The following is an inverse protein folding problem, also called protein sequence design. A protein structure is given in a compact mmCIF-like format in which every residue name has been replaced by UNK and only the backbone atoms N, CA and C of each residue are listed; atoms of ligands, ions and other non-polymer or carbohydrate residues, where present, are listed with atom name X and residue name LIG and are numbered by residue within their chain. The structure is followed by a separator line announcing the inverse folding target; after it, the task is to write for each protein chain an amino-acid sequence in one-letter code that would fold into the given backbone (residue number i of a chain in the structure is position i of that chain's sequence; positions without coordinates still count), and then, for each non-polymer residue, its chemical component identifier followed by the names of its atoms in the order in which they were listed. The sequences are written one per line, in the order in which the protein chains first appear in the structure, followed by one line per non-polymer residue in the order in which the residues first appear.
data_IF_011950760861
#
_entry.id   IF_011950760861
#
_cell.length_a   1.000
_cell.length_b   1.000
_cell.length_c   1.000
_cell.angle_alpha   90.00
_cell.angle_beta   90.00
_cell.angle_gamma   90.00
#
_symmetry.space_group_name_H-M   'P 1'
#
loop_
_entity.id
_entity.type
_entity.pdbx_description
1 polymer ?
#
# COMPACT_ATOMS: atom_id res chain seq x y z
N UNK A 1 -6.04 34.23 -15.78
CA UNK A 1 -4.80 34.82 -16.48
C UNK A 1 -3.91 35.28 -15.16
N UNK A 2 -4.28 36.07 -14.45
CA UNK A 2 -3.54 36.76 -13.38
C UNK A 2 -3.28 35.85 -12.41
N UNK A 3 -4.10 34.39 -12.20
CA UNK A 3 -3.69 33.94 -11.00
C UNK A 3 -2.56 32.94 -11.14
N UNK A 4 -2.09 32.48 -12.81
CA UNK A 4 -1.10 32.04 -12.85
C UNK A 4 0.80 32.40 -12.77
N UNK A 5 0.67 33.59 -13.19
CA UNK A 5 1.86 35.32 -12.90
C UNK A 5 2.23 35.24 -11.25
N UNK A 6 0.91 34.82 -10.24
CA UNK A 6 1.53 35.10 -9.12
C UNK A 6 2.05 33.37 -8.36
N UNK A 7 1.90 32.85 -8.82
CA UNK A 7 2.59 31.02 -8.80
C UNK A 7 3.80 31.01 -8.73
N UNK A 8 4.10 31.76 -10.18
CA UNK A 8 5.59 31.45 -11.25
C UNK A 8 6.68 32.85 -10.07
N UNK A 9 5.73 33.89 -9.24
CA UNK A 9 6.67 34.90 -8.79
C UNK A 9 7.10 34.51 -7.22
N UNK A 10 6.35 33.45 -6.73
CA UNK A 10 6.34 32.85 -5.31
C UNK A 10 7.39 31.35 -5.66
N UNK A 11 7.73 31.09 -6.05
CA UNK A 11 8.58 30.52 -6.71
C UNK A 11 10.14 30.69 -6.74
N UNK A 12 10.15 32.18 -7.66
CA UNK A 12 11.79 32.85 -6.91
C UNK A 12 12.33 33.02 -5.68
N UNK A 13 11.30 33.32 -4.34
CA UNK A 13 11.16 34.32 -3.56
C UNK A 13 12.63 33.13 -2.27
N UNK A 14 12.58 31.86 -2.51
CA UNK A 14 12.82 30.94 -1.46
C UNK A 14 14.10 29.75 -2.27
N UNK A 15 14.63 30.73 -3.35
CA UNK A 15 15.62 29.39 -3.80
C UNK A 15 16.68 29.79 -3.87
N UNK A 16 17.49 29.38 -2.74
CA UNK A 16 19.02 29.61 -2.70
C UNK A 16 19.63 28.77 -4.16
N UNK A 17 19.85 29.39 -5.02
CA UNK A 17 21.16 29.08 -5.84
C UNK A 17 20.81 27.74 -6.53
N UNK A 18 19.47 27.51 -7.31
CA UNK A 18 19.14 26.33 -8.03
C UNK A 18 19.62 26.47 -9.54
N UNK A 19 20.60 26.55 -10.31
CA UNK A 19 20.32 26.59 -11.64
C UNK A 19 19.18 25.19 -12.37
N UNK A 20 18.27 25.61 -13.06
CA UNK A 20 17.78 24.57 -13.69
C UNK A 20 18.65 24.37 -15.22
N UNK A 21 18.37 23.16 -15.59
CA UNK A 21 18.72 21.74 -16.56
C UNK A 21 18.70 21.79 -17.90
N UNK A 22 18.94 22.70 -19.08
CA UNK A 22 18.34 22.47 -20.34
C UNK A 22 19.82 22.75 -21.10
N UNK A 23 20.77 21.80 -21.56
CA UNK A 23 21.64 22.02 -22.45
C UNK A 23 22.86 21.83 -22.26
N UNK A 24 22.97 21.22 -20.93
CA UNK A 24 24.57 20.74 -20.60
C UNK A 24 25.24 19.33 -19.60
N UNK A 25 24.65 18.49 -20.56
CA UNK A 25 24.78 17.08 -20.17
C UNK A 25 26.32 16.77 -19.76
N UNK A 26 27.78 17.42 -20.82
CA UNK A 26 28.59 17.40 -20.51
C UNK A 26 29.15 18.28 -19.80
N UNK A 27 28.82 18.77 -18.76
CA UNK A 27 29.50 19.43 -17.86
C UNK A 27 29.64 18.60 -16.23
N UNK A 28 28.84 17.60 -16.15
CA UNK A 28 27.78 16.93 -15.08
C UNK A 28 28.86 15.05 -15.66
N UNK A 29 30.06 14.52 -15.83
CA UNK A 29 30.07 13.35 -15.91
C UNK A 29 31.05 13.11 -14.99
N UNK A 30 30.78 12.37 -13.95
CA UNK A 30 31.83 11.95 -12.73
C UNK A 30 31.50 12.45 -11.91
N UNK A 31 30.74 13.58 -11.65
CA UNK A 31 29.88 13.68 -9.95
C UNK A 31 29.08 12.82 -9.80
N UNK A 32 29.44 12.94 -8.21
CA UNK A 32 28.99 11.96 -7.15
C UNK A 32 26.79 12.33 -7.47
N UNK A 33 26.17 11.12 -7.58
CA UNK A 33 24.92 11.17 -7.64
C UNK A 33 24.57 10.86 -6.07
N UNK A 34 23.54 11.98 -6.14
CA UNK A 34 22.68 11.83 -4.45
C UNK A 34 21.68 11.83 -4.35
N UNK A 35 20.95 10.98 -3.39
CA UNK A 35 19.00 11.45 -3.03
C UNK A 35 19.11 12.91 -2.22
N UNK A 36 18.29 13.50 -2.56
CA UNK A 36 17.42 15.24 -2.02
C UNK A 36 16.69 14.48 -0.10
N UNK A 37 16.83 15.87 -0.11
CA UNK A 37 16.06 15.18 1.41
C UNK A 37 14.64 15.32 1.44
N UNK A 38 14.30 14.61 1.86
CA UNK A 38 12.53 14.02 2.13
C UNK A 38 12.13 15.08 2.28
N UNK A 39 10.86 15.20 1.43
CA UNK A 39 9.85 15.74 2.03
C UNK A 39 9.04 16.14 3.29
N UNK A 40 9.52 16.77 4.09
CA UNK A 40 8.80 16.72 5.78
C UNK A 40 6.92 16.06 5.75
N UNK A 41 6.54 16.99 4.53
CA UNK A 41 5.19 16.22 4.41
C UNK A 41 5.15 14.97 3.68
N UNK A 42 5.99 14.41 3.25
CA UNK A 42 6.23 12.79 3.03
C UNK A 42 6.40 11.91 4.39
N UNK A 43 6.75 12.71 5.48
CA UNK A 43 6.89 11.73 6.90
C UNK A 43 5.43 11.69 7.47
N UNK A 44 4.62 12.25 6.82
CA UNK A 44 3.01 12.59 7.51
C UNK A 44 2.30 11.25 7.17
N UNK A 45 2.67 11.28 5.53
CA UNK A 45 2.38 10.03 4.61
C UNK A 45 2.94 8.42 5.35
N UNK A 46 4.22 8.62 5.55
CA UNK A 46 4.54 7.55 5.84
C UNK A 46 4.05 7.36 7.02
N UNK A 47 3.95 7.99 7.68
CA UNK A 47 2.78 7.49 9.04
C UNK A 47 1.84 7.15 9.20
N UNK A 48 0.91 7.67 8.23
CA UNK A 48 -0.37 6.94 7.48
C UNK A 48 0.00 5.41 7.28
N UNK A 49 0.90 5.07 6.05
CA UNK A 49 1.17 3.76 5.95
C UNK A 49 1.45 2.67 7.36
N UNK A 50 2.08 3.48 8.42
CA UNK A 50 2.69 2.57 9.63
C UNK A 50 1.24 2.10 9.97
N UNK A 51 0.61 3.48 9.96
CA UNK A 51 -1.01 2.97 11.36
C UNK A 51 -1.57 2.06 10.38
N UNK A 52 -2.15 1.97 8.79
CA UNK A 52 -2.44 1.38 8.22
C UNK A 52 -1.87 -0.35 8.16
N UNK A 53 -1.12 -0.23 8.27
CA UNK A 53 -0.04 -1.55 8.24
C UNK A 53 0.08 -2.50 9.95
N UNK A 54 0.19 -1.41 10.88
CA UNK A 54 -0.07 -1.89 12.07
C UNK A 54 -1.82 -2.56 12.17
N UNK A 55 -2.42 -1.83 11.87
CA UNK A 55 -4.08 -2.21 11.84
C UNK A 55 -4.48 -3.40 11.36
N UNK A 56 -4.20 -3.80 9.84
CA UNK A 56 -4.37 -4.79 8.99
C UNK A 56 -2.94 -5.84 9.51
N UNK A 57 -2.03 -5.56 9.91
CA UNK A 57 -2.03 -7.19 10.82
C UNK A 57 -2.03 -7.40 12.19
N UNK A 58 -2.53 -6.42 12.53
CA UNK A 58 -2.72 -6.32 14.07
C UNK A 58 -3.72 -6.61 14.35
N UNK A 59 -5.13 -6.67 13.66
CA UNK A 59 -6.02 -7.52 13.11
C UNK A 59 -6.27 -8.93 12.57
N UNK A 60 -5.29 -8.66 11.87
CA UNK A 60 -5.35 -10.13 10.93
C UNK A 60 -4.41 -11.52 11.70
N UNK A 61 -3.75 -11.34 12.81
CA UNK A 61 -2.89 -11.90 13.46
C UNK A 61 -4.32 -12.88 13.95
N UNK A 62 -4.63 -12.01 15.21
CA UNK A 62 -6.27 -13.05 16.01
C UNK A 62 -7.18 -13.43 15.30
N UNK A 63 -7.15 -13.46 14.00
CA UNK A 63 -8.31 -13.59 12.90
C UNK A 63 -8.13 -15.25 13.12
N UNK A 64 -6.91 -16.09 12.61
CA UNK A 64 -7.27 -17.94 13.01
C UNK A 64 -7.68 -18.75 14.38
N UNK A 65 -7.08 -17.95 15.35
CA UNK A 65 -7.62 -18.54 16.29
C UNK A 65 -8.80 -17.68 17.10
N UNK A 66 -9.37 -16.82 16.47
CA UNK A 66 -10.77 -16.04 16.60
C UNK A 66 -11.61 -17.20 16.16
N UNK A 67 -11.83 -17.49 14.85
CA UNK A 67 -12.42 -17.91 14.33
C UNK A 67 -12.61 -19.44 14.35
N UNK A 68 -11.45 -20.24 14.83
CA UNK A 68 -11.34 -21.84 14.79
C UNK A 68 -11.53 -22.39 15.76
N UNK A 69 -11.20 -22.07 17.27
CA UNK A 69 -11.23 -22.34 18.70
C UNK A 69 -12.47 -21.74 18.92
N UNK A 70 -12.97 -22.94 19.66
CA UNK A 70 -14.41 -22.58 20.68
C UNK A 70 -13.39 -21.37 21.86
N UNK A 71 -14.80 -20.93 22.61
CA UNK A 71 -13.96 -20.33 23.77
C UNK A 71 -14.23 -21.06 25.18
N UNK A 72 -13.04 -21.48 25.45
CA UNK A 72 -12.53 -22.02 27.07
C UNK A 72 -11.90 -21.66 27.77
N UNK A 73 -11.95 -20.69 28.62
CA UNK A 73 -11.32 -20.44 29.96
C UNK A 73 -10.45 -21.08 30.34
N UNK A 74 -10.55 -22.00 30.25
CA UNK A 74 -9.49 -23.48 30.86
C UNK A 74 -8.48 -24.08 29.65
N UNK A 75 -8.91 -23.56 28.59
CA UNK A 75 -7.61 -24.03 27.41
C UNK A 75 -5.99 -22.98 27.23
N UNK A 76 -5.01 -23.55 27.19
CA UNK A 76 -4.04 -22.38 26.80
C UNK A 76 -4.44 -21.72 25.91
N UNK A 77 -5.68 -22.08 24.59
CA UNK A 77 -5.11 -21.76 23.04
C UNK A 77 -6.72 -21.14 23.07
N UNK A 78 -6.36 -19.13 22.80
CA UNK A 78 -7.11 -18.43 22.79
C UNK A 78 -8.35 -18.92 21.43
N UNK A 79 -9.33 -18.91 21.81
CA UNK A 79 -10.49 -18.97 20.83
C UNK A 79 -11.96 -18.12 20.88
N UNK A 80 -12.65 -18.38 20.07
CA UNK A 80 -14.35 -17.59 20.11
C UNK A 80 -15.03 -18.21 19.52
N UNK A 81 -15.56 -18.42 18.06
CA UNK A 81 -16.19 -18.91 17.26
C UNK A 81 -16.31 -20.16 17.30
N UNK A 82 -15.61 -21.31 17.67
CA UNK A 82 -15.23 -22.79 17.70
C UNK A 82 -15.82 -23.14 15.90
N UNK A 83 -15.37 -22.47 15.00
CA UNK A 83 -15.83 -22.49 13.64
C UNK A 83 -14.70 -24.14 13.12
N UNK A 84 -13.97 -24.10 13.44
CA UNK A 84 -12.65 -25.11 12.98
C UNK A 84 -12.07 -24.36 12.27
N UNK A 85 -10.56 -25.24 11.74
CA UNK A 85 -9.47 -24.37 11.10
C UNK A 85 -10.04 -24.39 9.36
N UNK A 86 -10.73 -25.36 9.06
CA UNK A 86 -11.03 -24.99 7.23
C UNK A 86 -11.51 -23.50 7.11
N UNK A 87 -13.14 -23.18 8.02
CA UNK A 87 -13.64 -22.02 8.37
C UNK A 87 -12.45 -21.01 8.32
N UNK A 88 -11.68 -20.98 9.41
CA UNK A 88 -10.80 -19.93 9.91
C UNK A 88 -10.00 -19.64 8.39
N UNK A 89 -9.24 -20.44 8.13
CA UNK A 89 -8.42 -20.34 6.95
C UNK A 89 -9.15 -19.84 5.77
N UNK A 90 -10.15 -20.54 5.33
CA UNK A 90 -11.29 -20.10 4.33
C UNK A 90 -10.95 -18.53 4.13
N UNK A 91 -11.63 -17.67 5.32
CA UNK A 91 -12.18 -16.67 6.02
C UNK A 91 -11.18 -15.49 5.87
N UNK A 92 -10.04 -16.21 6.64
CA UNK A 92 -8.55 -15.75 6.84
C UNK A 92 -8.13 -15.48 5.51
N UNK A 93 -8.26 -16.03 3.88
CA UNK A 93 -7.99 -16.46 2.43
C UNK A 93 -8.69 -15.13 1.72
N UNK A 94 -9.87 -15.03 2.42
CA UNK A 94 -10.73 -14.19 1.65
C UNK A 94 -10.65 -12.80 2.42
N UNK A 95 -10.50 -12.41 3.41
CA UNK A 95 -9.98 -11.38 3.70
C UNK A 95 -9.06 -10.72 2.84
N UNK A 96 -7.66 -11.19 3.42
CA UNK A 96 -6.73 -11.13 2.52
C UNK A 96 -7.27 -11.12 0.92
N UNK A 97 -7.91 -11.86 0.05
CA UNK A 97 -8.23 -11.70 -1.37
C UNK A 97 -8.83 -10.19 -1.71
N UNK A 98 -9.98 -10.25 -0.88
CA UNK A 98 -10.73 -9.06 -0.48
C UNK A 98 -10.20 -7.68 -0.71
N UNK A 99 -9.10 -7.33 0.62
CA UNK A 99 -8.32 -6.63 0.71
C UNK A 99 -7.56 -6.28 0.10
N UNK A 100 -6.69 -6.71 -1.05
CA UNK A 100 -6.00 -6.86 -2.37
C UNK A 100 -6.89 -6.61 -3.47
N UNK A 101 -7.97 -7.06 -3.42
CA UNK A 101 -8.94 -6.62 -4.90
C UNK A 101 -9.55 -5.37 -5.04
N UNK A 102 -10.11 -5.22 -3.85
CA UNK A 102 -10.28 -3.94 -3.90
C UNK A 102 -9.92 -2.60 -4.02
N UNK A 103 -8.29 -2.73 -3.45
CA UNK A 103 -7.67 -1.80 -4.35
C UNK A 103 -7.54 -0.91 -5.66
N UNK A 104 -8.10 -1.89 -6.40
CA UNK A 104 -8.35 -1.84 -7.66
C UNK A 104 -9.82 -0.56 -7.93
N UNK A 105 -10.98 -1.32 -7.13
CA UNK A 105 -11.70 0.15 -6.67
C UNK A 105 -11.47 1.28 -6.21
N UNK A 106 -10.49 1.03 -5.15
CA UNK A 106 -9.82 2.16 -4.84
C UNK A 106 -9.43 3.38 -5.68
N UNK A 107 -8.64 2.57 -6.53
CA UNK A 107 -7.99 3.52 -7.52
C UNK A 107 -8.54 4.22 -8.67
N UNK A 108 -9.18 3.29 -8.65
CA UNK A 108 -10.69 3.60 -10.06
C UNK A 108 -11.15 5.18 -9.25
N UNK A 109 -12.13 4.92 -7.89
CA UNK A 109 -12.68 6.08 -7.57
C UNK A 109 -11.97 7.13 -7.31
N UNK A 110 -10.59 6.75 -6.69
CA UNK A 110 -9.90 8.16 -6.87
C UNK A 110 -9.13 8.82 -8.03
N UNK A 111 -9.06 8.11 -9.02
CA UNK A 111 -8.31 8.61 -10.25
C UNK A 111 -9.60 9.05 -11.11
N UNK A 112 -10.74 9.22 -10.91
CA UNK A 112 -12.08 9.10 -11.45
C UNK A 112 -12.20 10.86 -10.89
N UNK A 113 -13.14 10.23 -9.36
CA UNK A 113 -13.96 11.26 -9.04
C UNK A 113 -13.31 11.82 -7.89
N UNK A 114 -12.58 11.28 -6.67
CA UNK A 114 -12.43 11.94 -5.67
C UNK A 114 -11.08 12.66 -5.57
N UNK A 115 -10.41 12.40 -6.26
CA UNK A 115 -8.76 12.56 -5.83
C UNK A 115 -7.85 11.86 -4.98
N UNK A 116 -6.90 11.29 -4.79
CA UNK A 116 -6.45 10.46 -3.51
C UNK A 116 -6.73 11.19 -2.40
N UNK A 117 -6.18 12.67 -1.50
CA UNK A 117 -6.32 12.42 -0.04
C UNK A 117 -7.92 12.33 0.10
N UNK A 118 -8.78 12.76 -0.55
CA UNK A 118 -9.85 12.61 -0.45
C UNK A 118 -10.66 10.76 -0.56
N UNK A 119 -10.04 10.09 -0.97
CA UNK A 119 -10.26 9.08 -1.50
C UNK A 119 -9.69 7.90 0.27
N UNK A 120 -8.46 8.15 0.23
CA UNK A 120 -7.86 7.95 1.75
C UNK A 120 -8.78 8.47 2.81
N UNK A 121 -9.29 9.72 3.04
CA UNK A 121 -10.04 10.12 4.25
C UNK A 121 -11.47 9.42 3.96
N UNK A 122 -11.91 9.05 3.02
CA UNK A 122 -13.25 8.24 2.77
C UNK A 122 -12.61 6.64 3.12
N UNK A 123 -11.74 6.32 2.95
CA UNK A 123 -11.38 5.19 2.97
C UNK A 123 -11.02 4.63 4.51
N UNK A 124 -10.14 5.51 4.85
CA UNK A 124 -10.16 5.50 6.92
C UNK A 124 -11.34 5.46 7.36
N UNK A 125 -12.42 6.00 6.70
CA UNK A 125 -13.82 6.24 7.46
C UNK A 125 -14.35 4.69 7.77
N UNK A 126 -14.52 4.22 6.23
CA UNK A 126 -15.40 2.67 6.20
C UNK A 126 -13.79 1.98 6.72
N UNK A 127 -12.71 2.10 7.04
CA UNK A 127 -12.07 0.86 7.74
C UNK A 127 -12.54 1.53 9.24
N UNK A 128 -12.74 2.99 9.55
CA UNK A 128 -13.50 2.56 11.39
C UNK A 128 -14.20 2.23 10.91
N UNK A 129 -15.46 2.33 10.81
CA UNK A 129 -16.66 1.60 10.76
C UNK A 129 -16.35 0.06 10.93
N UNK A 130 -15.75 -0.49 9.74
CA UNK A 130 -15.18 -1.89 9.69
C UNK A 130 -15.18 -2.49 10.94
N UNK A 131 -14.19 -1.64 11.72
CA UNK A 131 -13.25 -1.99 12.99
C UNK A 131 -14.11 -1.66 14.32
N UNK A 132 -15.00 -1.02 14.28
CA UNK A 132 -15.76 -0.38 15.32
C UNK A 132 -16.98 -1.91 15.38
N UNK A 133 -17.20 -2.28 14.56
CA UNK A 133 -18.48 -3.50 13.82
C UNK A 133 -17.33 -4.65 14.67
N UNK A 134 -16.08 -4.64 14.66
CA UNK A 134 -15.28 -5.84 14.60
C UNK A 134 -15.29 -6.16 16.33
N UNK A 135 -14.72 -4.50 16.56
CA UNK A 135 -14.29 -5.03 18.19
C UNK A 135 -15.96 -4.91 19.04
N UNK A 136 -17.15 -4.05 18.70
CA UNK A 136 -18.41 -4.26 19.12
C UNK A 136 -19.16 -5.70 19.39
N UNK A 137 -18.69 -6.65 18.02
CA UNK A 137 -19.18 -7.91 18.00
C UNK A 137 -18.34 -8.77 18.49
N UNK A 138 -17.02 -8.37 18.70
CA UNK A 138 -16.40 -9.73 19.58
C UNK A 138 -16.19 -9.28 21.46
N UNK A 139 -16.87 -8.47 21.90
CA UNK A 139 -17.44 -8.33 22.97
C UNK A 139 -17.94 -9.80 23.43
N UNK A 140 -17.67 -9.73 24.72
CA UNK A 140 -18.18 -11.14 25.74
C UNK A 140 -19.65 -11.49 25.44
N UNK A 141 -20.87 -9.94 25.80
CA UNK A 141 -22.13 -9.96 25.73
C UNK A 141 -22.58 -10.40 23.69
N UNK A 142 -21.75 -10.15 23.09
CA UNK A 142 -22.29 -9.68 22.35
C UNK A 142 -21.71 -11.64 21.35
N UNK A 143 -21.00 -11.68 21.51
CA UNK A 143 -20.60 -13.41 21.18
C UNK A 143 -21.59 -14.16 22.04
N UNK A 144 -22.05 -14.00 23.21
CA UNK A 144 -23.16 -14.59 23.83
C UNK A 144 -24.82 -14.57 22.87
N UNK A 145 -25.05 -13.62 22.45
CA UNK A 145 -25.75 -13.29 21.72
C UNK A 145 -25.45 -13.68 20.24
N UNK A 146 -24.79 -14.77 19.70
CA UNK A 146 -24.63 -14.82 18.38
C UNK A 146 -23.98 -13.87 17.40
N UNK A 147 -23.76 -12.90 17.95
CA UNK A 147 -23.50 -12.12 16.69
C UNK A 147 -22.24 -11.64 16.39
N UNK A 148 -21.32 -12.38 16.83
CA UNK A 148 -19.79 -12.85 16.46
C UNK A 148 -19.44 -12.95 14.91
N UNK A 149 -20.14 -14.51 14.44
CA UNK A 149 -19.86 -14.85 13.00
C UNK A 149 -20.25 -13.43 12.19
N UNK A 150 -21.32 -12.79 12.23
CA UNK A 150 -21.76 -12.18 11.42
C UNK A 150 -21.37 -10.79 11.33
N UNK A 151 -20.43 -10.33 12.62
CA UNK A 151 -20.11 -8.97 12.80
C UNK A 151 -18.96 -9.21 12.49
N UNK A 152 -17.74 -10.94 12.03
CA UNK A 152 -17.08 -10.84 11.60
C UNK A 152 -16.96 -10.56 9.97
N UNK A 153 -17.83 -11.19 9.75
CA UNK A 153 -18.18 -10.88 7.88
C UNK A 153 -18.28 -9.81 7.25
N UNK A 154 -19.33 -9.05 8.28
CA UNK A 154 -19.59 -7.69 7.60
C UNK A 154 -18.08 -6.46 8.04
N UNK A 155 -17.88 -7.07 9.08
CA UNK A 155 -16.13 -6.66 9.42
C UNK A 155 -14.88 -6.79 8.28
N UNK A 156 -15.20 -7.74 7.72
CA UNK A 156 -13.93 -8.43 6.67
C UNK A 156 -14.16 -7.52 5.55
N UNK A 157 -15.38 -7.86 5.30
CA UNK A 157 -15.83 -6.71 3.94
C UNK A 157 -15.82 -5.12 4.01
N UNK A 158 -16.15 -4.98 5.04
CA UNK A 158 -15.82 -3.41 5.19
C UNK A 158 -14.52 -2.64 5.44
N UNK A 159 -13.75 -3.66 6.22
CA UNK A 159 -12.43 -3.39 6.64
C UNK A 159 -11.53 -3.46 5.36
N UNK A 160 -12.28 -4.25 4.65
CA UNK A 160 -11.34 -4.91 3.54
C UNK A 160 -11.23 -3.95 2.04
N UNK A 161 -12.52 -2.96 2.29
CA UNK A 161 -12.85 -2.04 1.22
C UNK A 161 -11.92 -0.89 2.01
N UNK A 162 -11.98 -0.64 2.64
CA UNK A 162 -11.16 0.95 3.39
C UNK A 162 -9.77 0.12 3.13
N UNK A 163 -9.06 -0.93 3.06
CA UNK A 163 -7.90 -1.12 3.15
C UNK A 163 -7.46 -0.79 2.01
N UNK A 164 -8.38 -1.57 0.69
CA UNK A 164 -7.75 -1.33 -0.70
C UNK A 164 -7.73 0.13 -1.08
N UNK A 165 -9.06 1.41 -0.29
CA UNK A 165 -8.54 2.17 -0.51
C UNK A 165 -7.60 3.05 -0.30
N UNK A 166 -6.86 3.04 0.89
CA UNK A 166 -6.21 3.25 1.55
C UNK A 166 -4.83 2.89 0.78
N UNK A 167 -4.48 1.97 0.58
CA UNK A 167 -3.51 0.96 -0.44
C UNK A 167 -3.14 1.44 -1.69
N UNK A 168 -4.11 1.45 -2.18
CA UNK A 168 -4.42 2.30 -3.96
C UNK A 168 -3.95 4.04 -3.86
N UNK A 169 -3.68 4.47 -2.85
CA UNK A 169 -4.03 5.48 -2.63
C UNK A 169 -2.62 6.46 -2.15
N UNK A 170 -2.26 6.20 -0.56
CA UNK A 170 -1.06 6.04 -0.20
C UNK A 170 0.04 6.43 -0.97
N UNK A 171 0.51 5.42 -1.16
CA UNK A 171 1.69 5.06 -2.13
C UNK A 171 1.95 6.27 -3.39
N UNK A 172 0.77 6.17 -4.21
CA UNK A 172 0.71 7.34 -5.20
C UNK A 172 0.86 9.02 -4.52
N UNK A 173 0.19 8.73 -3.46
CA UNK A 173 0.06 10.64 -3.10
C UNK A 173 1.16 10.46 -2.04
N UNK A 174 2.27 10.01 -1.92
CA UNK A 174 3.71 9.85 -1.10
C UNK A 174 4.94 10.33 -2.24
N UNK A 175 4.66 9.82 -3.57
CA UNK A 175 5.63 10.75 -4.48
C UNK A 175 5.23 11.16 -4.86
N UNK A 176 3.95 12.21 -5.33
CA UNK A 176 3.54 13.32 -5.61
C UNK A 176 4.13 14.15 -4.63
N UNK A 177 4.27 14.36 -3.62
CA UNK A 177 4.91 15.27 -2.38
C UNK A 177 5.87 15.71 -2.50
N UNK A 178 6.86 14.26 -3.60
CA UNK A 178 8.00 15.11 -4.39
C UNK A 178 7.91 15.98 -5.54
N UNK A 179 8.11 17.01 -5.92
CA UNK A 179 8.22 17.87 -6.68
C UNK A 179 8.93 18.28 -7.75
N UNK A 180 10.54 17.96 -7.63
CA UNK A 180 11.88 17.78 -8.24
C UNK A 180 11.73 16.36 -9.49
N UNK A 181 11.33 17.23 -10.37
CA UNK A 181 11.37 16.16 -11.94
C UNK A 181 12.58 16.25 -12.55
N UNK A 182 13.78 16.66 -12.59
CA UNK A 182 14.87 16.78 -13.00
C UNK A 182 16.15 16.69 -12.03
N UNK A 183 17.10 16.34 -12.54
CA UNK A 183 18.38 16.41 -11.75
C UNK A 183 18.82 17.60 -11.55
N UNK A 184 19.30 18.05 -10.47
CA UNK A 184 19.84 19.76 -10.00
C UNK A 184 21.05 19.51 -9.35
N UNK A 185 21.72 20.63 -9.22
CA UNK A 185 23.18 20.51 -8.65
C UNK A 185 23.05 21.36 -7.36
N UNK A 186 23.82 20.92 -6.37
CA UNK A 186 24.03 21.02 -4.82
C UNK A 186 25.60 21.32 -4.54
N UNK A 187 25.79 22.27 -4.07
CA UNK A 187 27.23 21.87 -3.69
C UNK A 187 26.78 22.23 -1.92
N UNK A 188 27.58 20.78 -1.27
CA UNK A 188 27.37 20.23 -0.12
C UNK A 188 27.90 21.08 1.26
N UNK A 189 27.62 21.30 1.92
CA UNK A 189 28.56 22.17 3.16
C UNK A 189 29.81 21.62 3.29
N UNK A 190 30.46 20.56 2.57
CA UNK A 190 31.57 20.13 2.47
C UNK A 190 32.24 21.23 1.17
N UNK A 191 31.24 21.66 0.42
CA UNK A 191 31.98 21.77 -1.04
C UNK A 191 31.81 21.34 -1.81
N UNK A 192 31.52 20.18 -1.76
CA UNK A 192 31.54 19.24 -2.59
C UNK A 192 29.94 19.67 -3.72
N UNK A 193 30.76 19.31 -5.10
CA UNK A 193 29.66 19.93 -6.11
C UNK A 193 28.75 18.15 -6.30
N UNK A 194 27.42 17.48 -5.97
CA UNK A 194 26.67 16.97 -6.12
C UNK A 194 25.61 17.08 -7.09
N UNK A 195 24.76 15.96 -7.69
CA UNK A 195 24.24 15.68 -8.49
C UNK A 195 23.19 15.25 -7.60
N UNK A 196 21.74 16.07 -7.48
CA UNK A 196 20.78 15.68 -6.69
C UNK A 196 19.65 14.59 -8.17
N UNK A 197 19.79 13.54 -7.71
CA UNK A 197 18.70 13.22 -8.58
C UNK A 197 17.51 12.25 -7.95
N UNK A 198 16.12 13.07 -8.71
CA UNK A 198 14.79 12.33 -8.16
C UNK A 198 14.86 11.04 -8.45
N UNK A 199 15.82 10.16 -8.81
CA UNK A 199 15.06 9.16 -8.97
C UNK A 199 15.82 8.26 -7.49
N UNK A 200 16.81 8.79 -6.86
CA UNK A 200 17.44 8.60 -5.86
C UNK A 200 16.88 8.62 -5.00
N UNK A 201 16.08 9.76 -4.77
CA UNK A 201 15.41 10.43 -3.66
C UNK A 201 13.94 9.46 -3.53
N UNK A 202 13.55 9.33 -4.62
CA UNK A 202 11.71 8.33 -4.96
C UNK A 202 12.39 6.83 -4.36
N UNK A 203 13.59 6.42 -4.69
CA UNK A 203 14.20 5.30 -4.28
C UNK A 203 14.49 4.97 -2.51
N UNK A 204 15.20 6.23 -2.03
CA UNK A 204 15.40 6.43 -0.40
C UNK A 204 13.47 6.29 -0.24
N UNK A 205 12.66 7.30 -0.10
CA UNK A 205 11.26 7.12 0.05
C UNK A 205 10.54 6.11 -0.06
N UNK A 206 10.74 4.84 -0.97
CA UNK A 206 10.09 3.77 -1.02
C UNK A 206 11.25 2.85 0.49
N UNK A 207 12.10 3.21 0.43
CA UNK A 207 12.68 2.02 1.21
C UNK A 207 12.68 2.45 2.58
N UNK A 208 12.38 3.81 3.01
CA UNK A 208 11.38 4.23 4.21
C UNK A 208 10.21 3.77 4.31
N UNK A 209 9.33 3.71 3.40
CA UNK A 209 8.11 2.92 3.30
C UNK A 209 8.10 1.62 3.47
N UNK A 210 9.08 1.09 2.88
CA UNK A 210 8.88 -0.49 3.13
C UNK A 210 9.56 -0.65 4.69
N UNK A 211 10.93 -0.06 5.28
CA UNK A 211 10.88 0.10 7.22
C UNK A 211 9.70 0.29 7.77
N UNK A 212 8.39 1.54 7.13
CA UNK A 212 7.80 1.74 8.31
C UNK A 212 6.47 0.61 8.44
N UNK A 213 6.69 -0.39 6.87
CA UNK A 213 5.60 -1.05 6.53
C UNK A 213 6.32 -2.37 7.38
N UNK A 214 6.95 -3.02 7.63
CA UNK A 214 7.89 -3.87 8.61
C UNK A 214 7.51 -3.54 9.97
N UNK A 215 7.55 -2.49 10.41
CA UNK A 215 7.67 -2.29 11.81
C UNK A 215 6.20 -2.43 11.89
N UNK A 216 4.80 -1.59 11.08
CA UNK A 216 3.76 -1.86 11.23
C UNK A 216 2.99 -3.33 11.67
N UNK A 217 3.89 -4.37 10.64
CA UNK A 217 3.85 -5.59 10.72
C UNK A 217 4.38 -6.34 12.28
N UNK A 218 4.86 -5.75 12.76
CA UNK A 218 5.04 -6.09 14.14
C UNK A 218 4.16 -6.37 15.14
N UNK A 219 3.07 -5.29 14.63
CA UNK A 219 1.85 -5.12 15.73
C UNK A 219 1.10 -6.38 16.24
N UNK A 220 1.22 -7.15 15.42
CA UNK A 220 0.90 -8.71 16.31
C UNK A 220 1.47 -9.44 17.27
N UNK A 221 2.85 -8.78 17.50
CA UNK A 221 3.05 -8.82 19.32
C UNK A 221 2.81 -8.62 20.00
N UNK A 222 1.72 -7.29 19.98
CA UNK A 222 0.65 -6.65 21.03
C UNK A 222 -0.44 -7.19 21.04
N UNK A 223 -0.78 -7.56 19.96
CA UNK A 223 -2.61 -8.00 19.74
C UNK A 223 -2.25 -9.61 19.67
N UNK A 224 -2.24 -10.10 19.97
CA UNK A 224 -1.97 -11.64 19.90
C UNK A 224 -1.35 -12.28 21.49
N UNK A 225 -0.59 -11.48 22.29
CA UNK A 225 -0.61 -11.18 23.64
C UNK A 225 -2.02 -10.60 24.31
N UNK A 226 -2.53 -9.64 23.48
CA UNK A 226 -3.43 -9.31 24.05
C UNK A 226 -4.68 -10.01 24.13
N UNK A 227 -4.94 -11.06 22.65
CA UNK A 227 -6.04 -12.11 22.68
C UNK A 227 -5.61 -13.28 23.75
N UNK A 228 -4.36 -13.75 24.21
CA UNK A 228 -4.03 -14.78 24.85
C UNK A 228 -4.26 -14.58 26.16
N UNK A 229 -4.34 -13.52 26.42
CA UNK A 229 -3.49 -12.82 28.08
C UNK A 229 -4.94 -12.42 28.61
N UNK A 230 -5.98 -11.44 27.71
CA UNK A 230 -7.22 -11.10 28.20
C UNK A 230 -8.51 -11.30 27.35
N UNK A 231 -8.60 -11.23 26.20
CA UNK A 231 -9.74 -10.81 25.05
C UNK A 231 -9.19 -10.23 23.79
N UNK A 232 -10.18 -11.18 23.08
CA UNK A 232 -10.41 -10.84 21.25
C UNK A 232 -10.82 -9.02 21.10
N UNK A 233 -11.83 -8.81 21.91
CA UNK A 233 -12.29 -7.51 21.79
C UNK A 233 -11.10 -6.97 22.42
N UNK A 234 -10.77 -6.86 23.38
CA UNK A 234 -9.63 -5.53 23.55
C UNK A 234 -8.21 -5.82 22.50
N UNK A 235 -8.01 -6.91 21.75
CA UNK A 235 -7.05 -7.01 20.55
C UNK A 235 -7.30 -6.22 19.39
N UNK A 236 -8.60 -6.06 19.36
CA UNK A 236 -9.18 -5.29 17.87
C UNK A 236 -9.19 -3.55 18.19
N UNK A 237 -9.28 -3.82 19.56
CA UNK A 237 -9.25 -2.20 20.28
C UNK A 237 -8.25 -1.80 19.94
N UNK A 238 -7.29 -2.31 20.18
CA UNK A 238 -5.81 -1.68 19.65
C UNK A 238 -5.84 -1.11 18.05
N UNK A 239 -5.67 -1.85 17.20
CA UNK A 239 -5.64 -1.76 15.89
C UNK A 239 -6.79 -0.27 15.57
N UNK A 240 -7.85 -0.48 16.21
CA UNK A 240 -8.67 0.39 16.35
C UNK A 240 -8.10 1.88 16.82
N UNK A 241 -7.51 1.97 17.93
CA UNK A 241 -7.04 2.90 18.20
C UNK A 241 -6.12 3.90 17.61
N UNK A 242 -4.97 2.98 16.95
CA UNK A 242 -3.79 3.25 16.00
C UNK A 242 -4.57 4.07 14.64
N UNK A 243 -5.37 3.21 14.06
CA UNK A 243 -5.69 3.81 12.95
C UNK A 243 -6.72 5.19 12.99
N UNK A 244 -7.14 5.31 14.47
CA UNK A 244 -7.77 6.92 14.40
C UNK A 244 -6.28 7.85 14.59
N UNK A 245 -5.31 7.27 15.82
CA UNK A 245 -4.46 8.60 15.17
C UNK A 245 -3.62 8.66 13.96
N UNK A 246 -3.96 7.80 13.54
CA UNK A 246 -3.03 7.46 11.50
C UNK A 246 -3.86 8.73 10.74
N UNK A 247 -5.25 8.40 11.20
CA UNK A 247 -6.03 9.16 10.27
C UNK A 247 -5.95 10.55 11.13
N UNK A 248 -6.00 10.95 12.15
CA UNK A 248 -5.69 12.39 12.97
C UNK A 248 -4.47 13.27 12.46
N UNK A 249 -3.59 12.41 12.66
CA UNK A 249 -1.80 12.75 11.89
C UNK A 249 -2.11 12.86 10.34
N UNK A 250 -3.05 12.53 9.67
CA UNK A 250 -3.32 12.43 8.46
C UNK A 250 -3.85 14.13 7.90
N UNK A 251 -5.16 14.19 8.96
CA UNK A 251 -5.60 14.90 8.42
C UNK A 251 -5.46 16.30 9.08
N UNK A 252 -4.31 16.04 10.21
CA UNK A 252 -3.58 17.17 10.55
C UNK A 252 -2.70 17.80 9.48
N UNK A 253 -2.57 16.97 8.22
CA UNK A 253 -1.39 17.82 7.23
C UNK A 253 -2.18 18.18 6.31
N UNK A 254 -3.88 18.40 5.98
CA UNK A 254 -4.72 18.59 4.71
C UNK A 254 -4.14 19.70 4.18
N UNK A 255 -4.04 20.95 4.89
CA UNK A 255 -3.72 21.96 3.99
C UNK A 255 -2.31 22.04 3.64
N UNK A 256 -1.28 21.31 3.89
CA UNK A 256 0.20 20.91 3.28
C UNK A 256 0.21 20.39 2.13
N UNK A 257 -0.40 19.19 2.07
CA UNK A 257 -0.25 18.35 1.32
C UNK A 257 -0.75 19.18 -0.63
N UNK A 258 0.29 18.89 -1.29
CA UNK A 258 0.45 18.62 -2.81
C UNK A 258 -1.13 17.66 -3.45
N UNK A 259 -2.10 18.04 -4.25
CA UNK A 259 -3.16 17.63 -4.39
C UNK A 259 -3.24 17.57 -5.98
N UNK A 260 -2.80 16.46 -6.43
CA UNK A 260 -3.20 16.16 -7.92
C UNK A 260 -4.54 15.83 -8.10
N UNK A 261 -4.95 17.02 -9.12
CA UNK A 261 -6.60 16.85 -9.58
C UNK A 261 -6.66 15.03 -10.61
N UNK A 262 -7.93 14.55 -10.26
CA UNK A 262 -8.13 13.04 -10.77
C UNK A 262 -8.37 13.62 -12.27
N UNK A 263 -7.09 13.11 -13.53
CA UNK A 263 -7.30 12.94 -14.59
C UNK A 263 -7.37 11.81 -15.76
N UNK A 264 -8.44 10.84 -14.76
CA UNK A 264 -8.17 9.66 -15.66
C UNK A 264 -7.91 8.48 -15.47
N UNK A 265 -8.26 7.09 -15.29
CA UNK A 265 -8.02 5.84 -14.44
C UNK A 265 -7.21 5.22 -15.36
N UNK A 266 -5.81 5.44 -15.50
CA UNK A 266 -4.99 4.65 -16.25
C UNK A 266 -5.49 2.70 -16.19
N UNK A 267 -6.02 2.51 -15.41
CA UNK A 267 -6.59 0.46 -15.25
C UNK A 267 -7.80 0.71 -16.32
N UNK A 268 -8.61 1.62 -16.60
CA UNK A 268 -9.85 1.69 -17.66
C UNK A 268 -9.05 1.80 -18.87
N UNK A 269 -8.08 2.62 -18.76
CA UNK A 269 -7.56 2.93 -20.31
C UNK A 269 -7.15 1.87 -20.71
N UNK A 270 -5.85 1.18 -19.73
CA UNK A 270 -5.29 -0.03 -20.12
C UNK A 270 -6.34 -1.02 -20.34
N UNK A 271 -7.40 -1.55 -19.80
CA UNK A 271 -8.25 -2.38 -20.43
C UNK A 271 -9.00 -2.49 -21.76
N UNK A 272 -9.28 -0.87 -21.66
CA UNK A 272 -10.07 -0.52 -23.46
C UNK A 272 -8.91 -0.44 -24.45
N UNK A 273 -7.55 -0.21 -23.91
CA UNK A 273 -5.99 -0.20 -25.08
C UNK A 273 -5.67 -1.71 -25.09
N UNK A 274 -6.40 -2.88 -24.55
CA UNK A 274 -6.27 -4.38 -24.47
C UNK A 274 -7.05 -4.24 -25.26
N UNK A 275 -8.33 -4.12 -25.13
CA UNK A 275 -9.58 -4.53 -25.84
C UNK A 275 -9.49 -3.84 -27.19
N UNK A 276 -9.23 -2.91 -27.69
CA UNK A 276 -8.67 -2.13 -29.07
C UNK A 276 -8.11 -3.05 -29.30
N UNK A 277 -6.59 -3.42 -28.83
CA UNK A 277 -5.76 -4.47 -29.69
C UNK A 277 -6.28 -6.30 -29.93
N UNK A 278 -6.82 -6.46 -28.80
CA UNK A 278 -8.12 -7.52 -29.41
C UNK A 278 -8.64 -8.03 -30.59
N UNK A 279 -9.33 -6.29 -30.99
CA UNK A 279 -10.51 -6.24 -31.75
C UNK A 279 -9.67 -5.79 -33.36
N UNK A 280 -8.50 -5.38 -33.22
CA UNK A 280 -7.46 -5.17 -34.41
C UNK A 280 -6.10 -6.27 -34.37
N UNK A 281 -6.52 -7.31 -33.93
CA UNK A 281 -5.42 -8.51 -33.96
C UNK A 281 -4.56 -8.22 -33.55
N UNK A 282 -3.97 -6.92 -32.47
CA UNK A 282 -2.61 -6.78 -32.74
C UNK A 282 -2.14 -4.89 -31.71
N UNK A 283 -1.53 -5.14 -31.27
CA UNK A 283 -0.99 -4.21 -30.13
C UNK A 283 -0.32 -2.90 -30.89
N UNK A 284 0.60 -3.66 -32.22
CA UNK A 284 0.83 -2.82 -33.07
C UNK A 284 -0.07 -2.07 -33.99
N UNK A 285 -1.56 -2.97 -34.35
CA UNK A 285 -2.22 -2.71 -34.85
C UNK A 285 -3.05 -1.69 -34.00
N UNK A 286 -3.64 -1.54 -32.86
CA UNK A 286 -4.14 -0.84 -32.10
C UNK A 286 -2.73 0.39 -31.72
N UNK A 287 -2.41 1.07 -32.34
CA UNK A 287 -1.69 2.37 -32.38
C UNK A 287 -2.25 3.39 -33.04
N UNK A 288 -2.97 4.72 -32.65
CA UNK A 288 -3.27 5.37 -33.09
C UNK A 288 -2.82 6.20 -34.40
N UNK A 289 -1.69 5.82 -34.92
CA UNK A 289 -0.92 6.39 -36.07
C UNK A 289 -1.87 5.31 -37.02
N UNK A 290 -1.66 3.98 -36.94
CA UNK A 290 -2.66 2.70 -37.77
C UNK A 290 -3.95 3.10 -37.79
N UNK A 291 -4.13 3.19 -36.75
CA UNK A 291 -5.87 3.70 -36.69
C UNK A 291 -6.28 4.50 -37.72
N UNK A 292 -5.35 5.39 -37.63
CA UNK A 292 -5.73 6.84 -38.61
C UNK A 292 -5.48 6.11 -39.91
N UNK A 293 -4.25 5.59 -40.06
CA UNK A 293 -4.03 4.93 -41.38
C UNK A 293 -5.04 4.06 -41.90
N UNK A 294 -5.65 2.97 -41.63
CA UNK A 294 -7.39 2.37 -41.52
C UNK A 294 -7.84 3.01 -41.55
N UNK A 295 -8.29 4.37 -41.19
CA UNK A 295 -9.66 4.63 -40.84
C UNK A 295 -10.39 4.35 -39.85
N UNK A 296 -9.56 3.27 -38.67
CA UNK A 296 -10.30 3.15 -37.68
C UNK A 296 -10.52 3.85 -36.62
N UNK A 297 -10.24 5.02 -36.61
CA UNK A 297 -9.83 5.94 -35.75
C UNK A 297 -11.45 6.45 -34.60
N UNK A 298 -12.07 6.57 -36.07
CA UNK A 298 -13.02 7.11 -34.93
C UNK A 298 -14.46 6.13 -34.24
N UNK A 299 -14.02 4.34 -34.76
CA UNK A 299 -14.34 3.58 -34.00
C UNK A 299 -14.44 3.46 -32.64
N UNK A 300 -13.26 4.32 -32.24
CA UNK A 300 -12.62 3.96 -30.31
C UNK A 300 -12.86 5.48 -29.82
N UNK A 301 -13.61 5.72 -28.75
CA UNK A 301 -13.77 7.15 -28.20
C UNK A 301 -12.16 7.23 -27.72
N UNK A 302 -11.61 6.41 -26.84
CA UNK A 302 -9.96 6.23 -26.26
C UNK A 302 -9.08 6.79 -27.77
N UNK A 303 -9.36 6.68 -28.23
CA UNK A 303 -8.16 6.76 -29.74
C UNK A 303 -8.20 8.02 -30.12
N UNK A 304 -9.19 9.06 -29.92
CA UNK A 304 -9.40 10.32 -30.34
C UNK A 304 -8.96 11.39 -29.08
N UNK A 305 -8.59 11.04 -27.88
CA UNK A 305 -7.94 11.45 -26.92
C UNK A 305 -6.45 11.70 -27.26
N UNK A 306 -5.83 13.08 -26.57
CA UNK A 306 -4.62 13.33 -26.76
C UNK A 306 -3.62 12.26 -26.15
N UNK A 307 -4.16 11.36 -24.79
CA UNK A 307 -3.16 11.30 -24.28
C UNK A 307 -3.19 9.67 -24.60
N UNK A 308 -3.91 8.98 -25.47
CA UNK A 308 -3.48 7.44 -26.49
C UNK A 308 -2.87 8.10 -27.41
N UNK A 309 -1.58 7.47 -27.21
CA UNK A 309 -0.56 7.91 -28.15
C UNK A 309 0.31 6.35 -28.44
N UNK A 310 0.84 5.92 -29.83
CA UNK A 310 1.78 4.97 -29.87
C UNK A 310 2.79 4.90 -28.78
N UNK A 311 3.17 5.46 -28.08
CA UNK A 311 4.27 5.32 -27.10
C UNK A 311 3.36 5.01 -26.10
N UNK A 312 2.25 4.90 -25.83
CA UNK A 312 1.09 4.75 -23.98
C UNK A 312 0.68 3.45 -24.73
N UNK A 313 0.73 2.72 -26.21
CA UNK A 313 0.28 1.52 -26.48
C UNK A 313 1.23 0.47 -26.65
N UNK A 314 2.46 1.24 -26.62
CA UNK A 314 3.67 0.12 -26.24
C UNK A 314 3.93 0.07 -24.77
N UNK A 315 3.69 0.66 -24.21
CA UNK A 315 3.63 0.64 -22.57
C UNK A 315 2.53 -0.21 -22.02
N UNK A 316 1.27 -0.11 -22.40
CA UNK A 316 0.57 -0.84 -22.17
C UNK A 316 1.10 -2.36 -22.62
N UNK A 317 1.51 -2.66 -23.96
CA UNK A 317 1.81 -4.22 -24.44
C UNK A 317 2.97 -4.16 -23.54
N UNK A 318 3.97 -3.69 -23.45
CA UNK A 318 5.07 -3.86 -22.34
C UNK A 318 4.65 -4.57 -20.80
N UNK A 319 3.91 -3.62 -20.00
CA UNK A 319 3.26 -3.72 -19.20
C UNK A 319 2.60 -5.21 -19.12
N UNK A 320 2.01 -5.80 -19.36
CA UNK A 320 0.95 -7.04 -19.73
C UNK A 320 2.33 -7.94 -20.51
N UNK A 321 2.83 -7.78 -21.15
CA UNK A 321 4.17 -9.01 -21.07
C UNK A 321 5.18 -8.89 -19.44
N UNK A 322 5.13 -8.13 -18.91
CA UNK A 322 5.41 -7.94 -17.65
C UNK A 322 4.80 -8.98 -16.78
N UNK A 323 3.30 -8.68 -16.48
CA UNK A 323 2.32 -9.66 -15.91
C UNK A 323 2.92 -11.35 -16.00
N UNK A 324 3.21 -11.65 -17.26
CA UNK A 324 3.62 -12.78 -17.14
C UNK A 324 4.13 -13.46 -16.24
N UNK A 325 5.53 -12.63 -15.59
CA UNK A 325 5.98 -13.11 -14.72
C UNK A 325 4.93 -13.39 -12.88
N UNK A 326 4.13 -12.55 -13.11
CA UNK A 326 3.07 -13.16 -12.06
C UNK A 326 2.68 -14.17 -11.77
N UNK A 327 2.49 -14.86 -12.89
CA UNK A 327 2.08 -16.41 -13.08
C UNK A 327 3.01 -16.95 -12.45
N UNK A 328 3.86 -16.67 -11.56
CA UNK A 328 5.20 -17.40 -10.39
C UNK A 328 4.58 -17.28 -9.54
N UNK A 329 4.07 -16.03 -9.23
CA UNK A 329 3.04 -15.54 -7.81
C UNK A 329 2.44 -16.41 -7.13
N UNK A 330 1.79 -17.20 -7.42
CA UNK A 330 0.64 -17.88 -6.63
C UNK A 330 1.62 -19.17 -6.44
N UNK A 331 2.45 -19.49 -6.57
CA UNK A 331 3.36 -20.62 -6.03
C UNK A 331 4.07 -20.20 -4.68
N UNK A 332 4.62 -19.16 -4.39
CA UNK A 332 5.23 -18.17 -3.90
C UNK A 332 3.99 -18.06 -2.59
N UNK A 333 2.82 -17.63 -2.89
CA UNK A 333 1.84 -17.12 -1.85
C UNK A 333 0.90 -18.42 -1.74
N UNK A 334 0.90 -19.52 -2.20
CA UNK A 334 0.75 -20.46 -1.14
C UNK A 334 1.39 -20.81 -0.08
N UNK A 335 2.54 -21.22 -0.44
CA UNK A 335 3.58 -21.50 0.54
C UNK A 335 3.43 -20.38 1.81
N UNK A 336 3.88 -19.11 1.14
CA UNK A 336 3.68 -17.88 2.57
C UNK A 336 2.31 -17.57 3.24
N UNK A 337 1.59 -18.10 2.47
CA UNK A 337 0.21 -17.89 3.39
C UNK A 337 0.11 -19.21 4.43
N UNK A 338 0.74 -19.90 4.59
CA UNK A 338 0.99 -21.14 5.41
C UNK A 338 1.07 -20.52 7.21
N UNK A 339 1.97 -19.64 6.53
CA UNK A 339 1.97 -18.38 7.94
C UNK A 339 1.42 -18.45 9.18
N UNK A 340 0.25 -17.80 8.10
CA UNK A 340 -0.52 -17.05 8.67
C UNK A 340 -2.10 -18.14 8.86
N UNK A 341 -2.20 -19.20 8.71
CA UNK A 341 -3.50 -20.13 8.46
C UNK A 341 -3.21 -21.30 9.50
N UNK A 342 -2.73 -22.09 8.65
CA UNK A 342 -1.73 -23.87 8.60
C UNK A 342 -1.14 -23.80 10.29
N UNK A 343 0.21 -23.33 10.10
CA UNK A 343 1.41 -22.97 10.91
C UNK A 343 0.57 -22.62 12.16
N UNK A 344 0.20 -21.62 12.55
CA UNK A 344 -0.58 -21.02 13.74
C UNK A 344 -1.54 -22.44 13.58
N UNK A 345 -2.28 -23.16 13.02
CA UNK A 345 -3.34 -24.43 13.48
C UNK A 345 -2.16 -25.40 14.10
N UNK A 346 -1.24 -25.67 13.51
CA UNK A 346 -0.12 -26.89 13.82
C UNK A 346 1.02 -26.24 15.10
N UNK A 347 1.20 -25.16 15.18
CA UNK A 347 1.25 -24.49 16.72
C UNK A 347 0.37 -24.54 17.83
N UNK A 348 -0.76 -24.48 17.52
CA UNK A 348 -1.54 -24.99 18.59
C UNK A 348 -1.76 -26.38 19.09
N UNK A 349 -1.25 -26.90 18.66
CA UNK A 349 -0.84 -28.41 18.93
C UNK A 349 0.77 -28.62 19.46
N UNK A 350 1.23 -27.68 19.29
CA UNK A 350 2.52 -28.00 20.44
C UNK A 350 2.43 -27.32 21.73
N UNK A 351 3.80 -27.79 22.34
CA UNK A 351 3.89 -27.07 23.87
C UNK A 351 4.00 -25.77 23.49
N UNK A 352 3.21 -24.86 24.34
CA UNK A 352 3.44 -23.22 24.27
C UNK A 352 4.00 -22.26 25.33
N UNK A 353 3.87 -22.99 26.48
CA UNK A 353 4.59 -22.74 27.38
C UNK A 353 4.78 -21.25 27.53
N UNK A 354 3.25 -20.38 27.53
CA UNK A 354 3.06 -19.40 27.74
C UNK A 354 3.65 -18.43 26.75
N UNK A 355 3.58 -18.88 25.52
CA UNK A 355 3.69 -18.15 24.29
C UNK A 355 2.14 -18.45 23.37
N UNK A 356 1.92 -17.10 22.66
CA UNK A 356 0.70 -17.43 21.96
C UNK A 356 1.63 -18.41 20.55
N UNK A 357 0.66 -19.07 20.10
CA UNK A 357 0.68 -19.91 18.86
C UNK A 357 0.67 -19.01 17.90
N UNK A 358 0.45 -18.16 17.43
CA UNK A 358 -0.24 -17.40 16.47
C UNK A 358 1.26 -15.97 16.60
N UNK A 359 1.58 -16.39 17.16
CA UNK A 359 3.05 -15.09 17.68
C UNK A 359 4.28 -16.02 16.43
N UNK A 360 4.24 -16.98 15.89
CA UNK A 360 5.36 -17.14 15.04
C UNK A 360 5.13 -16.40 13.26
N UNK A 361 4.31 -15.84 13.36
CA UNK A 361 3.97 -14.80 11.89
C UNK A 361 5.04 -13.64 12.18
N UNK A 362 5.34 -13.36 13.25
CA UNK A 362 6.26 -11.82 13.50
C UNK A 362 7.57 -12.35 13.39
N UNK A 363 7.80 -13.96 13.21
CA UNK A 363 9.33 -14.18 12.67
C UNK A 363 9.78 -13.64 11.20
N UNK A 364 8.49 -13.16 10.40
CA UNK A 364 8.73 -12.61 9.01
C UNK A 364 9.42 -11.36 8.94
N UNK A 365 8.61 -10.41 9.48
CA UNK A 365 9.12 -8.70 10.02
C UNK A 365 9.93 -8.92 10.61
N UNK A 366 10.53 -9.46 11.41
CA UNK A 366 11.22 -9.39 12.80
C UNK A 366 13.37 -9.75 11.94
N UNK A 367 12.92 -10.90 11.02
CA UNK A 367 13.73 -10.90 9.61
C UNK A 367 13.76 -10.23 9.07
N UNK A 368 12.76 -9.57 8.47
CA UNK A 368 13.13 -8.64 7.42
C UNK A 368 13.62 -7.60 7.71
N UNK A 369 13.53 -6.85 9.31
CA UNK A 369 13.67 -5.63 9.64
C UNK A 369 15.72 -5.83 10.11
N UNK A 370 15.74 -7.17 10.27
CA UNK A 370 17.20 -7.22 10.94
C UNK A 370 17.93 -7.69 9.40
N UNK A 371 17.63 -8.22 8.22
CA UNK A 371 18.35 -8.88 7.48
C UNK A 371 18.70 -8.07 6.24
N UNK A 372 17.71 -7.00 5.86
CA UNK A 372 17.58 -6.13 5.10
C UNK A 372 18.34 -5.06 5.39
N UNK A 373 18.93 -4.30 6.31
CA UNK A 373 19.76 -3.81 6.77
C UNK A 373 21.15 -4.18 6.82
N UNK A 374 21.18 -5.43 7.01
CA UNK A 374 22.46 -6.06 7.17
C UNK A 374 22.70 -6.56 5.46
N UNK A 375 22.39 -6.98 4.96
CA UNK A 375 22.37 -7.06 3.26
C UNK A 375 22.66 -5.93 2.58
N UNK A 376 21.71 -4.74 2.55
CA UNK A 376 22.41 -3.35 2.35
C UNK A 376 24.10 -2.96 2.76
N UNK A 377 24.24 -3.33 4.31
CA UNK A 377 25.31 -2.48 4.52
C UNK A 377 26.61 -3.53 4.58
N UNK A 378 27.10 -4.66 4.13
CA UNK A 378 27.44 -6.05 4.54
C UNK A 378 27.82 -6.16 2.91
N UNK A 379 26.82 -6.52 1.97
CA UNK A 379 27.03 -7.23 0.74
C UNK A 379 26.27 -6.76 -0.54
N UNK A 380 25.75 -5.67 -0.34
CA UNK A 380 25.27 -4.73 -1.52
C UNK A 380 25.84 -3.40 -2.01
N UNK A 381 27.19 -2.96 -0.81
CA UNK A 381 27.78 -2.35 -0.64
C UNK A 381 29.28 -2.19 -0.93
N UNK A 382 29.85 -3.80 -1.59
CA UNK A 382 30.53 -4.42 -1.81
C UNK A 382 30.63 -4.84 -3.15
N UNK A 383 29.53 -4.53 -3.41
CA UNK A 383 29.02 -4.75 -5.29
C UNK A 383 28.93 -3.33 -6.14
N UNK A 384 29.20 -2.27 -5.63
CA UNK A 384 28.72 -1.24 -6.40
C UNK A 384 30.15 -0.40 -5.59
#
# INVERSE_FOLDING_TARGET
MTTKVNMEKKTESNAGDVKSIAGREEQWQGLRRVPDKLPKIALLILAVELGERFTYFGLSGPIQNYINNPYDPSSDLPGALGKGQAVATALGNFFKFWAYASTVIGAIVADQYLGKFRAICCACVIYVIGLVILVSTSTPTALLNNAGLGGLIAAMITIGLGTGGIKANVTPMCAEQYQHSHPVLKTLKSGEEVIVDPELTVQRLFMWFYWVVNIGALSPLITVNVEAHHSFWLAYLVPLIAILISAAVFISGRNKYIRVPPVGSAILDACRTTSIAIKEKGFDNARPSVLRATGHNEKYPLASQERYTDEYVGDVQRGLKSCKMFLFFPFYFICWNQMWNNLISQAGTMALHGTPNDLLQNLDPIALCFFIPFLDCKYYLNIS
#
